data_IF_742995650615
#
_entry.id   IF_742995650615
#
_cell.length_a   1.000
_cell.length_b   1.000
_cell.length_c   1.000
_cell.angle_alpha   90.00
_cell.angle_beta   90.00
_cell.angle_gamma   90.00
#
_symmetry.space_group_name_H-M   'P 1'
#
loop_
_entity.id
_entity.type
_entity.pdbx_description
1 polymer ?
#
# COMPACT_ATOMS: atom_id res chain seq x y z
N UNK A 1 21.04 -4.88 8.58
CA UNK A 1 19.54 -5.29 7.83
C UNK A 1 19.39 -4.19 6.64
N UNK A 2 19.74 -4.31 5.40
CA UNK A 2 19.82 -3.36 4.41
C UNK A 2 18.80 -2.60 4.12
N UNK A 3 18.92 -1.12 4.59
CA UNK A 3 17.15 -0.55 4.72
C UNK A 3 16.57 -0.62 3.46
N UNK A 4 15.78 -1.87 3.05
CA UNK A 4 15.10 -2.14 2.13
C UNK A 4 13.65 -0.85 1.68
N UNK A 5 13.29 -0.95 0.89
CA UNK A 5 11.95 -0.10 0.58
C UNK A 5 11.62 -0.61 1.12
N UNK A 6 10.20 0.03 2.22
CA UNK A 6 8.88 -0.39 3.19
C UNK A 6 7.71 -0.66 2.29
N UNK A 7 7.40 -2.04 2.43
CA UNK A 7 6.55 -2.31 1.35
C UNK A 7 5.44 -1.56 2.05
N UNK A 8 4.30 -1.00 1.39
CA UNK A 8 2.80 -0.37 2.35
C UNK A 8 1.72 -1.22 1.33
N UNK A 9 0.53 -0.79 2.11
CA UNK A 9 -0.84 -1.59 1.52
C UNK A 9 -1.65 -0.62 2.03
N UNK A 10 -2.44 0.05 1.54
CA UNK A 10 -3.77 1.28 1.76
C UNK A 10 -5.40 0.53 1.80
N UNK A 11 -5.71 0.75 2.70
CA UNK A 11 -7.24 -0.06 2.66
C UNK A 11 -8.02 0.69 3.57
N UNK A 12 -9.39 1.61 2.65
CA UNK A 12 -10.20 2.60 2.74
C UNK A 12 -11.17 2.23 2.07
N UNK A 13 -12.68 2.21 2.66
CA UNK A 13 -13.91 2.82 1.72
C UNK A 13 -13.88 3.78 0.73
N UNK A 14 -13.03 4.50 0.62
CA UNK A 14 -12.76 5.67 -0.29
C UNK A 14 -11.49 5.80 -1.00
N UNK A 15 -11.78 6.14 -2.58
CA UNK A 15 -10.62 6.13 -3.79
C UNK A 15 -9.92 7.04 -3.32
N UNK A 16 -10.62 7.90 -3.14
CA UNK A 16 -9.93 9.65 -2.38
C UNK A 16 -9.13 9.40 -1.18
N UNK A 17 -8.97 8.77 -0.13
CA UNK A 17 -7.97 8.21 0.83
C UNK A 17 -6.86 7.95 0.40
N UNK A 18 -6.91 6.79 -0.65
CA UNK A 18 -6.06 6.02 -1.18
C UNK A 18 -5.12 7.09 -2.04
N UNK A 19 -5.59 7.43 -3.19
CA UNK A 19 -5.15 8.77 -4.02
C UNK A 19 -4.00 10.15 -3.16
N UNK A 20 -5.00 10.31 -2.29
CA UNK A 20 -4.14 11.03 -1.43
C UNK A 20 -2.97 11.16 -0.48
N UNK A 21 -2.84 9.65 -0.09
CA UNK A 21 -1.88 8.94 0.66
C UNK A 21 -1.11 8.31 -0.57
N UNK A 22 -0.93 8.09 -1.39
CA UNK A 22 -0.18 7.39 -2.57
C UNK A 22 0.53 8.75 -3.35
N UNK A 23 -0.18 10.21 -3.47
CA UNK A 23 0.48 11.42 -3.76
C UNK A 23 1.24 12.01 -2.82
N UNK A 24 0.98 11.67 -1.03
CA UNK A 24 1.69 12.48 -0.20
C UNK A 24 3.19 12.06 -0.46
N UNK A 25 2.85 10.13 -0.35
CA UNK A 25 4.35 9.58 -0.41
C UNK A 25 4.96 9.25 -1.79
N UNK A 26 4.48 9.92 -2.59
CA UNK A 26 4.98 9.62 -4.27
C UNK A 26 6.01 10.58 -3.84
N UNK A 27 7.18 10.01 -4.57
CA UNK A 27 8.72 10.40 -4.32
C UNK A 27 9.52 9.88 -3.45
N UNK A 28 8.93 9.21 -2.58
CA UNK A 28 9.54 8.60 -0.93
C UNK A 28 10.50 7.58 -1.55
N UNK A 29 11.73 7.46 -1.72
CA UNK A 29 12.81 6.41 -2.09
C UNK A 29 12.37 5.76 -0.89
N UNK A 30 11.58 5.48 0.27
CA UNK A 30 11.87 4.67 1.05
C UNK A 30 10.73 3.76 0.88
N UNK A 31 9.55 4.27 0.26
CA UNK A 31 8.21 3.52 0.18
C UNK A 31 7.97 2.58 -0.99
N UNK A 32 7.41 1.66 -0.44
CA UNK A 32 6.66 1.35 -2.26
C UNK A 32 5.75 0.47 -2.02
N UNK A 33 4.59 0.91 -2.89
CA UNK A 33 3.22 0.22 -2.53
C UNK A 33 2.97 -0.80 -3.09
N UNK A 34 2.58 -1.69 -2.70
CA UNK A 34 2.75 -3.43 -2.32
C UNK A 34 1.05 -3.02 -3.37
N UNK A 35 0.04 -2.90 -2.13
CA UNK A 35 -1.61 -2.98 -3.11
C UNK A 35 -2.24 -1.92 -2.62
N UNK A 36 -3.82 -1.10 -3.12
CA UNK A 36 -4.27 -0.56 -2.17
C UNK A 36 -5.70 -0.96 -3.08
N UNK A 37 -6.50 -1.05 -2.01
CA UNK A 37 -8.08 -1.44 -2.02
C UNK A 37 -8.80 -0.85 -1.80
N UNK A 38 -10.44 -0.79 -2.28
CA UNK A 38 -11.39 0.04 -1.48
C UNK A 38 -12.29 -0.93 -0.92
N UNK A 39 -11.93 -2.52 -1.62
CA UNK A 39 -12.78 -3.29 -1.02
C UNK A 39 -11.84 -4.25 0.40
N UNK A 40 -12.59 -4.38 1.71
CA UNK A 40 -11.73 -5.15 2.47
C UNK A 40 -11.57 -6.75 2.27
N UNK A 41 -13.12 -7.07 1.70
CA UNK A 41 -12.80 -8.63 1.28
C UNK A 41 -11.69 -9.01 0.70
N UNK A 42 -11.21 -8.52 -0.07
CA UNK A 42 -9.71 -8.56 -1.14
C UNK A 42 -8.48 -8.67 -0.62
N UNK A 43 -8.66 -8.06 0.76
CA UNK A 43 -7.13 -7.74 1.50
C UNK A 43 -6.91 -8.97 1.90
N UNK A 44 -7.13 -9.97 2.20
CA UNK A 44 -6.82 -11.24 2.47
C UNK A 44 -6.24 -11.91 1.74
N UNK A 45 -6.61 -11.88 0.41
CA UNK A 45 -6.05 -12.19 -0.78
C UNK A 45 -4.72 -11.61 -1.30
N UNK A 46 -4.89 -10.18 -1.57
CA UNK A 46 -3.88 -9.29 -1.47
C UNK A 46 -2.87 -9.42 -0.66
N UNK A 47 -3.10 -9.68 0.53
CA UNK A 47 -1.86 -9.77 1.81
C UNK A 47 -1.25 -11.42 1.30
N UNK A 48 -2.16 -12.23 0.66
CA UNK A 48 -1.39 -14.01 0.51
C UNK A 48 -0.70 -13.68 -0.63
N UNK A 49 -0.52 -12.81 -1.80
CA UNK A 49 -0.22 -12.78 -3.15
C UNK A 49 0.37 -11.15 -2.84
N UNK A 50 0.84 -10.34 -2.08
CA UNK A 50 1.69 -9.56 -1.94
C UNK A 50 2.75 -9.27 -0.93
N UNK A 51 3.73 -9.26 -0.61
CA UNK A 51 4.56 -9.30 0.52
C UNK A 51 4.58 -7.34 1.24
N UNK A 52 3.65 -7.25 2.24
CA UNK A 52 3.95 -6.06 3.20
C UNK A 52 4.65 -6.24 3.90
N UNK A 53 5.12 -4.88 4.71
CA UNK A 53 5.96 -5.30 5.88
C UNK A 53 4.96 -4.29 7.04
#
# INVERSE_FOLDING_TARGET
MKPGKIALALVDDHQIVIDGLTALLKGNDKFRFAFATTDPQEVVDKLNNNKVD
#
